data_IF_459403494570
#
_entry.id   IF_459403494570
#
_cell.length_a   1.000
_cell.length_b   1.000
_cell.length_c   1.000
_cell.angle_alpha   90.00
_cell.angle_beta   90.00
_cell.angle_gamma   90.00
#
_symmetry.space_group_name_H-M   'P 1'
#
loop_
_entity.id
_entity.type
_entity.pdbx_description
1 polymer ?
#
# COMPACT_ATOMS: atom_id res chain seq x y z
N UNK A 1 11.05 -29.87 -4.65
CA UNK A 1 11.71 -28.74 -4.26
C UNK A 1 12.85 -28.63 -5.74
N UNK A 2 12.82 -27.88 -6.66
CA UNK A 2 13.92 -27.41 -7.18
C UNK A 2 15.28 -27.22 -6.66
N UNK A 3 16.15 -27.60 -7.11
CA UNK A 3 17.53 -27.09 -6.69
C UNK A 3 18.88 -26.76 -7.06
N UNK A 4 19.41 -25.16 -7.48
CA UNK A 4 19.83 -25.39 -8.09
C UNK A 4 21.33 -24.93 -7.78
N UNK A 5 22.96 -24.91 -8.29
CA UNK A 5 24.10 -24.78 -7.58
C UNK A 5 24.86 -23.82 -8.28
N UNK A 6 25.61 -22.79 -7.47
CA UNK A 6 26.00 -22.03 -8.29
C UNK A 6 27.06 -22.66 -9.12
N UNK A 7 27.21 -24.13 -9.08
CA UNK A 7 28.57 -24.77 -10.26
C UNK A 7 27.88 -25.42 -10.90
N UNK A 8 26.64 -25.02 -11.27
CA UNK A 8 25.90 -25.93 -12.06
C UNK A 8 26.23 -25.31 -13.41
N UNK A 9 26.34 -25.55 -14.89
CA UNK A 9 27.29 -24.26 -16.05
C UNK A 9 25.83 -23.11 -16.24
N UNK A 10 24.73 -23.25 -16.51
CA UNK A 10 23.37 -22.75 -17.03
C UNK A 10 22.70 -21.64 -15.59
N UNK A 11 23.73 -21.96 -14.51
CA UNK A 11 23.30 -21.16 -12.93
C UNK A 11 22.77 -20.14 -12.82
N UNK A 12 23.86 -19.04 -13.91
CA UNK A 12 23.69 -17.48 -13.90
C UNK A 12 22.28 -17.66 -15.54
N UNK A 13 21.85 -18.35 -16.10
CA UNK A 13 20.76 -18.42 -16.81
C UNK A 13 19.59 -18.90 -15.80
N UNK A 14 19.55 -19.21 -15.12
CA UNK A 14 18.59 -20.19 -13.66
C UNK A 14 18.42 -18.81 -13.07
N UNK A 15 19.47 -18.03 -12.34
CA UNK A 15 19.42 -16.91 -11.42
C UNK A 15 18.54 -16.06 -11.71
N UNK A 16 18.81 -15.78 -13.23
CA UNK A 16 18.30 -13.85 -13.93
C UNK A 16 16.82 -14.54 -14.45
N UNK A 17 16.49 -15.77 -14.39
CA UNK A 17 15.02 -16.21 -15.06
C UNK A 17 14.39 -16.48 -13.78
N UNK A 18 14.82 -16.63 -12.55
CA UNK A 18 13.91 -16.33 -10.99
C UNK A 18 13.89 -15.10 -10.74
N UNK A 19 15.08 -13.99 -11.06
CA UNK A 19 15.24 -12.99 -10.44
C UNK A 19 14.07 -12.46 -11.41
N UNK A 20 14.18 -12.51 -12.55
CA UNK A 20 12.97 -12.33 -13.32
C UNK A 20 11.70 -12.55 -13.50
N UNK A 21 11.31 -13.42 -12.84
CA UNK A 21 10.37 -14.13 -13.00
C UNK A 21 8.85 -13.05 -12.54
N UNK A 22 9.16 -12.30 -11.88
CA UNK A 22 7.61 -11.31 -11.97
C UNK A 22 7.63 -10.01 -12.86
N UNK A 23 8.54 -10.10 -13.88
CA UNK A 23 9.06 -8.91 -14.80
C UNK A 23 7.76 -9.20 -16.11
N UNK A 24 7.19 -10.59 -16.05
CA UNK A 24 6.52 -10.72 -17.20
C UNK A 24 5.70 -10.45 -17.14
N UNK A 25 4.56 -10.44 -15.99
CA UNK A 25 3.27 -9.85 -15.91
C UNK A 25 2.54 -8.35 -16.01
N UNK A 26 4.12 -7.41 -15.75
CA UNK A 26 3.84 -5.74 -15.66
C UNK A 26 3.02 -5.42 -16.84
N UNK A 27 3.70 -6.21 -18.28
CA UNK A 27 3.45 -5.52 -19.83
C UNK A 27 2.34 -5.95 -20.19
N UNK A 28 1.74 -6.80 -19.73
CA UNK A 28 0.05 -7.48 -20.42
C UNK A 28 -0.72 -6.49 -19.93
N UNK A 29 -0.97 -5.84 -18.98
CA UNK A 29 -2.40 -5.45 -18.17
C UNK A 29 -1.79 -3.96 -18.38
N UNK A 30 -0.88 -3.62 -18.92
CA UNK A 30 -0.80 -1.67 -18.71
C UNK A 30 -2.15 -1.09 -19.64
N UNK A 31 -2.64 -1.55 -20.58
CA UNK A 31 -3.73 -0.93 -21.41
C UNK A 31 -5.17 -1.00 -20.87
N UNK A 32 -5.08 -2.13 -20.02
CA UNK A 32 -6.46 -2.37 -19.31
C UNK A 32 -6.15 -1.39 -18.30
N UNK A 33 -5.40 -1.55 -17.32
CA UNK A 33 -5.42 -0.46 -16.58
C UNK A 33 -4.93 0.86 -16.92
N UNK A 34 -4.57 1.54 -17.73
CA UNK A 34 -4.76 2.64 -18.36
C UNK A 34 -6.36 2.98 -18.78
N UNK A 35 -6.75 2.17 -18.99
CA UNK A 35 -8.46 2.43 -19.39
C UNK A 35 -8.79 2.53 -18.29
N UNK A 36 -9.03 1.82 -17.27
CA UNK A 36 -9.52 1.83 -16.04
C UNK A 36 -9.29 3.20 -15.76
N UNK A 37 -8.62 3.76 -15.12
CA UNK A 37 -7.73 5.31 -14.94
C UNK A 37 -8.24 6.38 -15.16
N UNK A 38 -8.62 6.03 -16.73
CA UNK A 38 -9.01 7.35 -18.14
C UNK A 38 -10.13 7.53 -17.35
N UNK A 39 -11.36 6.16 -17.27
CA UNK A 39 -13.04 5.98 -17.19
C UNK A 39 -13.02 6.57 -15.83
N UNK A 40 -11.97 5.99 -14.46
CA UNK A 40 -12.64 7.15 -13.34
C UNK A 40 -12.27 8.44 -13.38
N UNK A 41 -11.12 9.21 -13.94
CA UNK A 41 -10.32 10.00 -14.65
C UNK A 41 -11.81 10.72 -14.78
N UNK A 42 -12.92 10.59 -15.88
CA UNK A 42 -13.68 11.24 -16.90
C UNK A 42 -14.57 11.00 -15.92
N UNK A 43 -14.96 9.83 -15.44
CA UNK A 43 -16.58 9.12 -14.62
C UNK A 43 -17.14 9.38 -13.64
N UNK A 44 -15.60 9.58 -13.12
CA UNK A 44 -15.50 9.81 -11.14
C UNK A 44 -16.08 8.47 -10.88
N UNK A 45 -17.09 8.54 -9.92
CA UNK A 45 -17.58 7.21 -8.79
C UNK A 45 -18.61 6.70 -9.27
N UNK A 46 -19.41 6.98 -11.13
CA UNK A 46 -20.11 6.13 -11.68
C UNK A 46 -19.49 5.08 -12.69
N UNK A 47 -17.83 5.32 -12.28
CA UNK A 47 -16.94 4.21 -13.43
C UNK A 47 -16.53 3.52 -11.82
N UNK A 48 -16.68 3.96 -10.91
CA UNK A 48 -16.02 3.51 -9.35
C UNK A 48 -16.51 2.48 -9.19
N UNK A 49 -18.07 2.70 -9.22
CA UNK A 49 -19.49 1.55 -8.80
C UNK A 49 -19.38 0.56 -10.23
N UNK A 50 -19.46 0.95 -11.21
CA UNK A 50 -19.11 -0.21 -12.47
C UNK A 50 -18.27 -1.16 -12.47
N UNK A 51 -16.69 -1.00 -11.68
CA UNK A 51 -15.64 -1.70 -11.84
C UNK A 51 -15.83 -2.22 -10.09
N UNK A 52 -16.52 -1.60 -9.30
CA UNK A 52 -16.34 -2.75 -7.95
C UNK A 52 -17.27 -3.62 -8.30
N UNK A 53 -18.45 -3.33 -9.00
CA UNK A 53 -19.60 -4.46 -9.89
C UNK A 53 -18.97 -5.28 -10.01
N UNK A 54 -18.17 -5.06 -11.30
CA UNK A 54 -17.35 -6.01 -12.10
C UNK A 54 -16.76 -6.74 -11.66
N UNK A 55 -15.71 -6.15 -10.67
CA UNK A 55 -14.63 -7.36 -10.76
C UNK A 55 -14.49 -7.69 -8.98
N UNK A 56 -15.34 -6.77 -7.76
CA UNK A 56 -15.50 -7.44 -6.69
C UNK A 56 -17.00 -8.26 -6.75
N UNK A 57 -17.71 -7.93 -7.56
CA UNK A 57 -18.98 -9.08 -7.68
C UNK A 57 -20.03 -8.22 -6.63
N UNK A 58 -19.86 -6.95 -6.39
CA UNK A 58 -20.44 -6.09 -5.25
C UNK A 58 -21.17 -5.13 -5.43
N UNK A 59 -22.41 -4.84 -5.60
CA UNK A 59 -23.43 -4.42 -6.05
C UNK A 59 -23.02 -3.08 -5.10
N UNK A 60 -23.31 -1.89 -4.72
CA UNK A 60 -22.96 -0.95 -3.50
C UNK A 60 -23.82 0.52 -3.82
N UNK A 61 -24.30 1.13 -3.06
CA UNK A 61 -24.23 2.76 -3.76
C UNK A 61 -23.33 3.72 -2.64
N UNK A 62 -22.76 5.29 -3.67
CA UNK A 62 -21.47 5.50 -3.24
C UNK A 62 -21.50 5.88 -1.36
N UNK A 63 -23.16 5.92 -1.06
CA UNK A 63 -23.10 6.19 0.00
C UNK A 63 -22.94 5.47 1.11
N UNK A 64 -22.70 4.35 0.47
CA UNK A 64 -22.31 2.53 1.07
C UNK A 64 -20.89 1.86 0.93
N UNK A 65 -19.98 3.25 0.40
CA UNK A 65 -18.63 2.75 0.06
C UNK A 65 -17.58 2.98 0.91
N UNK A 66 -17.97 4.17 2.38
CA UNK A 66 -17.55 4.76 3.46
C UNK A 66 -17.98 3.36 4.48
N UNK A 67 -16.74 2.23 4.52
CA UNK A 67 -17.37 1.50 6.35
C UNK A 67 -17.57 2.49 7.03
N UNK A 68 -18.71 2.33 7.93
CA UNK A 68 -19.29 3.39 8.61
C UNK A 68 -18.14 2.96 10.43
N UNK A 69 -18.48 3.28 11.35
CA UNK A 69 -18.01 3.57 13.03
C UNK A 69 -18.82 2.11 12.80
N UNK A 70 -20.34 2.30 12.69
CA UNK A 70 -20.98 1.02 13.43
C UNK A 70 -20.67 -0.10 13.10
N UNK A 71 -20.31 -0.43 11.95
CA UNK A 71 -19.92 -1.80 11.09
C UNK A 71 -18.30 -2.03 11.43
N UNK A 72 -17.36 -0.70 12.24
CA UNK A 72 -16.61 -0.89 12.67
C UNK A 72 -16.51 -1.66 14.61
N UNK A 73 -17.56 -1.17 14.79
CA UNK A 73 -17.71 -1.48 15.93
C UNK A 73 -18.20 -2.86 16.41
N UNK A 74 -19.28 -3.03 15.03
CA UNK A 74 -19.72 -4.50 14.99
C UNK A 74 -18.82 -5.67 14.41
N UNK A 75 -17.51 -5.02 13.97
CA UNK A 75 -16.32 -5.82 13.48
C UNK A 75 -15.79 -6.15 14.26
N UNK A 76 -15.33 -5.25 15.61
CA UNK A 76 -14.93 -5.27 16.63
C UNK A 76 -15.33 -6.19 17.46
N UNK A 77 -16.68 -6.40 17.87
CA UNK A 77 -17.22 -7.17 18.89
C UNK A 77 -17.15 -8.65 17.91
N UNK A 78 -16.99 -9.07 17.33
CA UNK A 78 -16.74 -10.38 16.39
C UNK A 78 -15.63 -10.98 16.61
N UNK A 79 -14.57 -10.13 16.88
CA UNK A 79 -13.19 -10.82 17.52
C UNK A 79 -12.48 -10.78 18.56
N UNK A 80 -11.87 -11.96 18.76
CA UNK A 80 -11.43 -12.54 20.26
C UNK A 80 -10.81 -11.32 20.99
N UNK A 81 -10.79 -11.22 22.32
CA UNK A 81 -10.13 -10.48 22.61
C UNK A 81 -8.26 -10.38 22.94
N UNK A 82 -7.93 -11.72 23.10
CA UNK A 82 -6.54 -12.57 22.51
C UNK A 82 -6.00 -11.80 21.32
N UNK A 83 -7.04 -11.97 19.65
CA UNK A 83 -6.52 -11.63 19.16
C UNK A 83 -6.29 -10.35 18.67
N UNK A 84 -7.35 -9.30 19.21
CA UNK A 84 -6.82 -8.04 19.66
C UNK A 84 -6.14 -7.42 20.45
N UNK A 85 -5.77 -8.39 21.40
CA UNK A 85 -4.18 -7.77 22.03
C UNK A 85 -2.93 -8.38 21.20
N UNK A 86 -3.28 -8.92 20.45
CA UNK A 86 -1.85 -9.78 19.38
C UNK A 86 -1.99 -8.13 18.51
N UNK A 87 -3.08 -8.25 17.55
CA UNK A 87 -2.86 -7.11 16.82
C UNK A 87 -2.40 -5.48 17.18
N UNK A 88 -2.82 -5.01 18.80
CA UNK A 88 -2.23 -4.21 19.36
C UNK A 88 -1.11 -4.01 19.65
N UNK A 89 -0.51 -5.35 20.28
CA UNK A 89 0.93 -5.47 20.26
C UNK A 89 1.98 -5.14 19.11
N UNK A 90 1.08 -5.98 17.86
CA UNK A 90 2.18 -5.11 16.59
C UNK A 90 2.41 -4.18 16.50
N UNK A 91 1.08 -3.15 16.63
CA UNK A 91 0.82 -1.83 16.53
C UNK A 91 1.43 -0.89 17.26
N UNK A 92 1.85 -1.57 18.59
CA UNK A 92 2.90 -1.10 19.42
C UNK A 92 4.22 -1.13 18.98
N UNK A 93 4.90 -2.31 18.67
CA UNK A 93 5.80 -2.10 18.30
C UNK A 93 6.06 -1.72 16.94
N UNK A 94 4.98 -1.54 16.11
CA UNK A 94 5.32 -0.87 14.67
C UNK A 94 5.55 0.63 14.76
N UNK A 95 4.82 1.45 15.68
CA UNK A 95 4.80 2.68 16.15
C UNK A 95 6.16 2.65 16.92
N UNK A 96 6.97 2.31 17.97
CA UNK A 96 7.57 2.50 18.85
C UNK A 96 8.96 2.46 17.44
N UNK A 97 8.99 1.09 16.82
CA UNK A 97 10.35 1.39 15.59
C UNK A 97 10.22 2.64 14.40
N UNK A 98 9.02 3.22 14.12
CA UNK A 98 9.07 4.33 13.29
C UNK A 98 8.99 5.90 14.19
N UNK A 99 8.59 5.85 15.36
CA UNK A 99 8.74 6.50 15.63
C UNK A 99 10.56 7.11 16.00
N UNK A 100 10.99 6.30 16.30
CA UNK A 100 12.69 6.63 16.35
C UNK A 100 13.22 6.59 14.60
N UNK A 101 12.39 6.89 14.03
CA UNK A 101 12.53 6.83 12.88
C UNK A 101 12.22 8.62 11.92
N UNK A 102 11.14 9.16 13.07
CA UNK A 102 10.66 10.39 12.73
C UNK A 102 12.16 11.24 12.81
N UNK A 103 12.37 11.99 11.52
CA UNK A 103 13.25 13.35 11.16
C UNK A 103 12.57 14.32 11.49
N UNK A 104 13.46 15.39 12.42
CA UNK A 104 12.69 16.56 12.53
C UNK A 104 13.32 17.89 11.76
N UNK A 105 12.75 18.85 11.46
CA UNK A 105 13.05 20.36 11.36
C UNK A 105 14.38 20.91 11.69
N UNK A 106 15.21 21.24 11.20
CA UNK A 106 16.50 21.79 11.69
C UNK A 106 16.78 23.19 11.35
N UNK A 107 17.37 23.94 11.74
CA UNK A 107 17.91 25.39 11.20
C UNK A 107 19.51 25.80 12.08
N UNK A 108 20.05 26.48 11.58
CA UNK A 108 21.49 27.12 11.53
C UNK A 108 21.34 28.24 10.84
N UNK A 109 22.26 29.29 11.93
CA UNK A 109 22.84 30.56 11.57
C UNK A 109 24.27 30.44 10.90
N UNK A 110 24.38 31.01 9.90
CA UNK A 110 26.16 31.30 9.61
C UNK A 110 26.24 32.21 8.59
N UNK A 111 27.05 33.08 8.90
CA UNK A 111 27.56 34.27 8.27
C UNK A 111 26.50 35.46 8.35
N UNK A 112 25.75 35.53 9.03
CA UNK A 112 24.29 36.38 8.89
C UNK A 112 23.27 35.70 8.22
N UNK A 113 23.31 34.67 7.73
CA UNK A 113 22.49 33.77 6.74
C UNK A 113 21.91 32.22 8.15
N UNK A 114 20.34 32.49 7.75
CA UNK A 114 19.97 31.55 7.93
C UNK A 114 19.73 30.33 6.85
N UNK A 115 20.06 29.42 7.16
CA UNK A 115 19.71 27.53 6.54
C UNK A 115 18.95 26.52 7.44
N UNK A 116 18.45 25.75 6.52
CA UNK A 116 17.83 24.62 7.17
C UNK A 116 17.02 23.87 6.21
N UNK A 117 16.45 23.01 6.93
CA UNK A 117 15.38 22.12 6.28
C UNK A 117 13.66 21.73 7.14
N UNK A 118 13.18 21.97 6.19
CA UNK A 118 11.42 22.09 6.59
C UNK A 118 11.14 20.42 6.02
N UNK A 119 10.81 19.57 7.38
CA UNK A 119 10.01 18.11 7.55
C UNK A 119 8.64 18.72 7.78
N UNK A 120 7.59 17.78 6.88
CA UNK A 120 6.42 18.63 7.13
C UNK A 120 5.78 17.24 6.60
N UNK A 121 4.89 16.32 7.15
CA UNK A 121 3.71 15.34 6.42
C UNK A 121 3.34 15.45 5.38
N UNK A 122 3.04 14.14 4.81
CA UNK A 122 1.62 14.59 3.75
C UNK A 122 0.30 14.89 4.38
N UNK A 123 -0.49 15.59 3.59
CA UNK A 123 -1.76 15.95 4.07
C UNK A 123 -3.00 15.27 4.00
N UNK A 124 -2.31 13.93 3.11
CA UNK A 124 -3.03 12.85 3.05
C UNK A 124 -2.63 11.69 2.14
N UNK A 125 -2.93 11.13 2.76
CA UNK A 125 -2.29 9.43 2.13
C UNK A 125 -3.48 8.19 2.33
N UNK A 126 -3.28 7.67 0.80
CA UNK A 126 -4.18 6.38 0.72
C UNK A 126 -3.32 5.29 0.76
N UNK A 127 -3.85 4.17 1.55
CA UNK A 127 -3.53 3.17 1.62
C UNK A 127 -4.27 2.05 1.16
N UNK A 128 -3.63 0.92 0.07
CA UNK A 128 -4.49 -0.18 -0.48
C UNK A 128 -4.00 -1.38 0.47
N UNK A 129 -4.86 -1.90 0.79
CA UNK A 129 -4.58 -3.49 1.87
C UNK A 129 -5.12 -4.51 0.99
#
# INVERSE_FOLDING_TARGET
>A
MKVFKHSDPDFGATLKAVINRANLDLVTHDVTVREILKQIKERGDAALLEYTSRFDQYDLSLEEMKVTQGEIDEARKKVDDKEIDALRRAAENIREFHERQVQRSWEYKKNGVLLGQSIRPLETAGIYV
#
